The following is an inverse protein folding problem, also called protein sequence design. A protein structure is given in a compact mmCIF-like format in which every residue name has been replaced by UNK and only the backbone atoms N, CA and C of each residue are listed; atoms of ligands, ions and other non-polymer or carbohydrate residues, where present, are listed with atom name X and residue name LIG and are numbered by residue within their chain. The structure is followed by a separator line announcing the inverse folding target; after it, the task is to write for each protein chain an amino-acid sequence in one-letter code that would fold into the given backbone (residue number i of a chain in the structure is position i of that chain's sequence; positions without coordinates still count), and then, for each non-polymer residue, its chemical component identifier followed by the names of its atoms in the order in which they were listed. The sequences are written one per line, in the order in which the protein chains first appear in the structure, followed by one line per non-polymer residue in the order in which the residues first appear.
data_IF_430196795818
#
_entry.id   IF_430196795818
#
_cell.length_a   1.000
_cell.length_b   1.000
_cell.length_c   1.000
_cell.angle_alpha   90.00
_cell.angle_beta   90.00
_cell.angle_gamma   90.00
#
_symmetry.space_group_name_H-M   'P 1'
#
loop_
_entity.id
_entity.type
_entity.pdbx_description
1 polymer ?
#
# COMPACT_ATOMS: atom_id res chain seq x y z
N UNK A 1 -64.08 -20.94 32.15
CA UNK A 1 -64.05 -20.11 30.62
C UNK A 1 -63.87 -18.72 31.13
N UNK A 2 -62.58 -18.22 30.86
CA UNK A 2 -62.48 -16.62 30.83
C UNK A 2 -63.59 -15.96 30.84
N UNK A 3 -64.36 -14.77 31.33
CA UNK A 3 -65.41 -13.68 30.89
C UNK A 3 -64.82 -13.11 29.50
N UNK A 4 -65.66 -13.16 28.53
CA UNK A 4 -65.41 -11.89 27.31
C UNK A 4 -65.00 -10.92 27.66
N UNK A 5 -64.87 -10.48 28.85
CA UNK A 5 -64.09 -8.76 29.40
C UNK A 5 -63.39 -9.03 29.59
N UNK A 6 -62.25 -9.87 30.11
CA UNK A 6 -61.12 -10.29 30.77
C UNK A 6 -60.26 -10.96 29.49
N UNK A 7 -61.06 -11.28 28.34
CA UNK A 7 -60.62 -11.16 26.67
C UNK A 7 -60.35 -10.57 26.04
N UNK A 8 -61.53 -9.39 26.36
CA UNK A 8 -60.97 -8.30 25.42
C UNK A 8 -60.39 -7.42 25.74
N UNK A 9 -59.80 -7.48 27.09
CA UNK A 9 -58.99 -6.70 27.59
C UNK A 9 -57.57 -7.11 27.71
N UNK A 10 -57.38 -7.92 27.65
CA UNK A 10 -55.95 -8.75 26.92
C UNK A 10 -55.36 -8.30 25.68
N UNK A 11 -56.94 -8.47 24.87
CA UNK A 11 -56.40 -8.67 23.31
C UNK A 11 -56.50 -6.73 23.37
N UNK A 12 -56.90 -6.03 23.89
CA UNK A 12 -56.44 -4.80 23.66
C UNK A 12 -55.14 -4.01 24.00
N UNK A 13 -54.75 -4.52 24.92
CA UNK A 13 -53.55 -4.47 25.97
C UNK A 13 -52.29 -4.98 24.63
N UNK A 14 -52.73 -6.34 24.22
CA UNK A 14 -52.07 -6.72 23.00
C UNK A 14 -51.84 -5.80 21.73
N UNK A 15 -52.99 -5.53 21.41
CA UNK A 15 -52.67 -4.23 20.21
C UNK A 15 -52.04 -3.05 20.76
N UNK A 16 -52.44 -2.72 21.63
CA UNK A 16 -51.77 -1.06 22.25
C UNK A 16 -50.28 -1.49 22.22
N UNK A 17 -49.86 -2.16 23.19
CA UNK A 17 -48.65 -3.16 22.63
C UNK A 17 -47.65 -3.17 21.17
N UNK A 18 -48.67 -3.58 20.52
CA UNK A 18 -48.11 -4.24 19.14
C UNK A 18 -48.29 -2.44 18.10
N UNK A 19 -48.99 -1.54 18.45
CA UNK A 19 -49.16 -0.35 18.40
C UNK A 19 -48.01 0.59 18.75
N UNK A 20 -47.10 0.54 19.44
CA UNK A 20 -46.33 1.23 20.32
C UNK A 20 -44.83 1.18 19.72
N UNK A 21 -44.93 2.33 18.77
CA UNK A 21 -43.23 2.50 17.95
C UNK A 21 -42.64 2.93 18.61
N UNK A 22 -42.46 4.08 19.80
CA UNK A 22 -41.44 3.67 20.67
C UNK A 22 -40.99 2.84 20.95
N UNK A 23 -41.68 1.46 21.44
CA UNK A 23 -41.37 0.77 22.03
C UNK A 23 -41.02 -0.32 21.17
N UNK A 24 -41.31 -0.27 20.25
CA UNK A 24 -40.31 -0.94 19.05
C UNK A 24 -39.27 -0.88 18.60
N UNK A 25 -38.94 0.50 18.83
CA UNK A 25 -37.75 1.46 18.51
C UNK A 25 -37.09 0.74 19.86
N UNK A 26 -37.45 0.80 20.97
CA UNK A 26 -36.22 0.74 21.68
C UNK A 26 -36.11 -1.11 21.50
N UNK A 27 -36.95 -1.69 21.57
CA UNK A 27 -36.77 -3.27 21.02
C UNK A 27 -36.07 -3.45 20.18
N UNK A 28 -35.70 -3.06 18.90
CA UNK A 28 -34.88 -2.89 18.06
C UNK A 28 -33.81 -2.47 18.37
N UNK A 29 -33.62 -1.30 19.12
CA UNK A 29 -32.24 -0.76 19.74
C UNK A 29 -31.17 -1.78 20.67
N UNK A 30 -32.14 -2.46 21.00
CA UNK A 30 -31.99 -3.96 22.13
C UNK A 30 -31.59 -4.96 21.53
N UNK A 31 -32.21 -5.44 20.87
CA UNK A 31 -31.75 -6.45 19.44
C UNK A 31 -30.92 -6.24 18.66
N UNK A 32 -30.39 -4.75 18.24
CA UNK A 32 -29.82 -4.32 17.82
C UNK A 32 -28.58 -4.62 18.27
N UNK A 33 -28.41 -3.73 19.78
CA UNK A 33 -27.08 -4.26 20.77
C UNK A 33 -26.83 -5.41 21.38
N UNK A 34 -27.67 -6.01 20.97
CA UNK A 34 -27.47 -7.72 21.46
C UNK A 34 -26.97 -8.53 19.92
N UNK A 35 -27.43 -8.30 19.49
CA UNK A 35 -27.42 -9.31 17.93
C UNK A 35 -25.83 -9.10 16.86
N UNK A 36 -25.87 -7.30 16.99
CA UNK A 36 -24.82 -6.54 16.26
C UNK A 36 -23.49 -7.17 17.18
N UNK A 37 -22.91 -7.61 18.28
CA UNK A 37 -21.97 -8.07 18.39
C UNK A 37 -21.74 -9.71 18.26
N UNK A 38 -22.77 -10.43 18.35
CA UNK A 38 -23.13 -12.17 17.40
C UNK A 38 -23.07 -11.80 15.68
N UNK A 39 -23.40 -10.66 15.17
CA UNK A 39 -23.51 -10.79 13.74
C UNK A 39 -21.91 -10.51 13.70
N UNK A 40 -21.18 -9.51 14.24
CA UNK A 40 -19.96 -9.43 13.93
C UNK A 40 -19.22 -10.65 14.44
N UNK A 41 -19.54 -11.53 15.22
CA UNK A 41 -18.50 -12.81 15.61
C UNK A 41 -18.69 -13.85 14.29
N UNK A 42 -20.10 -13.51 13.83
CA UNK A 42 -20.76 -14.37 12.82
C UNK A 42 -20.03 -14.01 11.77
N UNK A 43 -20.10 -12.61 11.49
CA UNK A 43 -18.95 -12.16 9.97
C UNK A 43 -17.78 -12.44 10.69
N UNK A 44 -17.03 -12.78 11.46
CA UNK A 44 -15.88 -12.60 12.13
C UNK A 44 -15.12 -14.02 11.58
N UNK A 45 -16.31 -15.19 11.84
CA UNK A 45 -16.04 -16.50 11.74
C UNK A 45 -16.27 -16.75 10.43
N UNK A 46 -17.07 -16.04 9.44
CA UNK A 46 -17.10 -16.29 8.16
C UNK A 46 -16.58 -15.53 7.50
N UNK A 47 -15.51 -14.51 7.97
CA UNK A 47 -14.05 -13.84 7.74
C UNK A 47 -13.44 -14.67 7.56
N UNK A 48 -13.09 -15.50 8.93
CA UNK A 48 -12.18 -16.53 9.09
C UNK A 48 -12.16 -17.79 8.06
N UNK A 49 -13.37 -18.18 7.88
CA UNK A 49 -13.85 -19.40 7.04
C UNK A 49 -13.89 -19.06 5.78
N UNK A 50 -13.70 -18.16 4.87
CA UNK A 50 -13.91 -17.88 3.80
C UNK A 50 -12.46 -16.69 3.15
N UNK A 51 -11.79 -17.27 2.36
CA UNK A 51 -10.65 -16.44 1.46
C UNK A 51 -11.85 -15.97 0.51
N UNK A 52 -13.20 -15.56 0.59
CA UNK A 52 -14.14 -16.19 -0.87
C UNK A 52 -15.01 -14.92 -0.78
N UNK A 53 -16.04 -13.97 0.34
CA UNK A 53 -16.40 -13.34 0.06
C UNK A 53 -16.37 -11.94 -0.09
N UNK A 54 -17.04 -11.35 -1.13
CA UNK A 54 -16.52 -10.61 -2.10
C UNK A 54 -16.64 -9.05 -1.32
N UNK A 55 -17.52 -8.93 -0.31
CA UNK A 55 -17.74 -7.97 0.77
C UNK A 55 -16.43 -7.88 1.44
N UNK A 56 -15.73 -8.77 1.49
CA UNK A 56 -14.52 -8.64 2.38
C UNK A 56 -13.89 -8.29 2.11
N UNK A 57 -13.24 -8.30 0.72
CA UNK A 57 -12.44 -8.06 -0.34
C UNK A 57 -12.68 -6.52 -1.24
N UNK A 58 -14.08 -6.35 -0.87
CA UNK A 58 -14.43 -4.72 -1.36
C UNK A 58 -14.10 -4.06 -0.11
N UNK A 59 -14.31 -4.11 1.10
CA UNK A 59 -13.61 -3.61 2.49
C UNK A 59 -12.45 -3.25 2.98
N UNK A 60 -11.41 -4.43 2.36
CA UNK A 60 -10.00 -4.03 2.75
C UNK A 60 -9.71 -3.25 1.18
N UNK A 61 -10.19 -3.24 0.05
CA UNK A 61 -9.54 -2.56 -1.18
C UNK A 61 -10.11 -0.88 -0.85
N UNK A 62 -11.43 -1.12 -0.17
CA UNK A 62 -11.89 0.91 -0.02
C UNK A 62 -10.89 1.45 1.41
N UNK A 63 -10.61 0.25 2.18
CA UNK A 63 -9.82 0.51 3.55
C UNK A 63 -8.24 1.24 2.65
N UNK A 64 -7.83 1.09 1.96
CA UNK A 64 -6.56 0.42 1.58
C UNK A 64 -6.57 1.58 0.72
N UNK A 65 -7.21 1.79 -0.50
CA UNK A 65 -7.28 2.62 -2.29
C UNK A 65 -8.12 3.66 -1.76
N UNK A 66 -9.15 3.76 -0.76
CA UNK A 66 -10.72 4.46 -0.80
C UNK A 66 -11.80 4.71 -1.89
N UNK A 67 -12.41 5.45 -2.09
CA UNK A 67 -13.24 5.00 -3.24
C UNK A 67 -14.63 5.90 -2.46
N UNK A 68 -15.86 5.26 -3.28
CA UNK A 68 -16.80 5.78 -3.05
C UNK A 68 -17.60 4.63 -2.39
N UNK A 69 -17.93 4.84 -0.88
CA UNK A 69 -18.76 3.39 -0.40
C UNK A 69 -20.22 3.57 -0.75
N UNK A 70 -20.27 2.53 -1.54
CA UNK A 70 -21.47 2.11 -2.26
C UNK A 70 -22.53 1.90 -1.58
N UNK A 71 -24.00 2.96 -1.50
CA UNK A 71 -25.15 3.46 -1.32
C UNK A 71 -25.72 2.06 -0.38
N UNK A 72 -25.96 1.05 -1.24
CA UNK A 72 -26.41 -0.39 -0.76
C UNK A 72 -25.57 -0.99 0.19
N UNK A 73 -24.27 -0.69 0.75
CA UNK A 73 -23.98 -0.70 2.05
C UNK A 73 -24.23 -0.44 3.30
N UNK A 74 -24.03 -1.58 4.37
CA UNK A 74 -24.86 -1.17 5.82
C UNK A 74 -23.94 -0.03 6.62
N UNK A 75 -24.59 0.96 6.97
CA UNK A 75 -24.61 1.92 7.84
C UNK A 75 -23.60 1.78 8.81
N UNK A 76 -23.12 0.65 9.50
CA UNK A 76 -22.40 0.25 10.37
C UNK A 76 -21.33 -0.15 9.85
N UNK A 77 -20.91 -0.91 8.31
CA UNK A 77 -20.24 -1.20 7.74
C UNK A 77 -19.56 -0.17 7.31
N UNK A 78 -20.32 0.33 6.49
CA UNK A 78 -19.40 1.60 5.74
C UNK A 78 -18.60 2.87 6.67
N UNK A 79 -19.47 3.02 8.21
CA UNK A 79 -18.37 3.73 9.22
C UNK A 79 -17.19 3.11 9.48
N UNK A 80 -17.24 1.66 9.57
CA UNK A 80 -16.28 0.74 10.08
C UNK A 80 -14.56 0.99 9.06
N UNK A 81 -15.31 0.56 7.38
CA UNK A 81 -14.29 1.16 6.67
C UNK A 81 -13.93 2.44 6.81
N UNK A 82 -14.83 3.22 6.67
CA UNK A 82 -14.11 5.30 6.87
C UNK A 82 -13.31 4.98 8.18
N UNK A 83 -13.57 4.26 9.44
CA UNK A 83 -12.63 4.83 10.52
C UNK A 83 -11.46 4.07 10.36
N UNK A 84 -11.48 2.81 9.63
CA UNK A 84 -9.88 2.14 9.47
C UNK A 84 -9.32 2.97 8.78
N UNK A 85 -10.30 3.50 7.77
CA UNK A 85 -9.09 4.49 6.62
C UNK A 85 -8.63 5.69 7.68
N UNK A 86 -9.46 6.09 8.17
CA UNK A 86 -8.96 7.35 9.21
C UNK A 86 -7.84 7.27 10.21
N UNK A 87 -7.68 5.83 9.90
CA UNK A 87 -6.42 5.04 11.05
C UNK A 87 -5.12 5.09 10.52
N UNK A 88 -5.44 4.23 9.06
CA UNK A 88 -4.22 4.42 7.72
C UNK A 88 -3.75 5.64 7.87
N UNK A 89 -4.47 7.18 7.82
CA UNK A 89 -4.05 8.53 7.55
C UNK A 89 -3.16 8.49 8.39
N UNK A 90 -3.42 8.12 9.54
CA UNK A 90 -2.63 8.44 11.02
C UNK A 90 -1.50 7.81 10.79
N UNK A 91 -1.74 6.68 10.17
CA UNK A 91 -0.26 5.45 10.46
C UNK A 91 0.46 6.14 9.09
N UNK A 92 -0.03 6.85 8.16
CA UNK A 92 0.62 7.34 7.02
C UNK A 92 1.89 8.22 7.76
N UNK A 93 1.10 9.17 8.49
CA UNK A 93 1.91 10.19 8.94
C UNK A 93 2.66 9.62 9.62
N UNK A 94 2.48 8.47 11.00
CA UNK A 94 3.97 8.22 11.77
C UNK A 94 5.02 7.11 10.82
N UNK A 95 4.55 6.53 9.40
CA UNK A 95 5.47 5.78 8.64
C UNK A 95 6.19 6.90 7.93
N UNK A 96 5.62 8.04 7.35
CA UNK A 96 6.27 9.11 6.98
C UNK A 96 7.37 9.76 7.90
N UNK A 97 7.24 9.70 9.05
CA UNK A 97 8.01 10.59 10.26
C UNK A 97 9.43 9.58 10.68
N UNK A 98 8.77 8.23 10.47
CA UNK A 98 10.39 7.16 10.25
C UNK A 98 11.00 7.48 9.26
N UNK A 99 10.30 7.20 8.13
CA UNK A 99 11.55 7.20 7.05
C UNK A 99 12.14 8.48 6.95
N UNK A 100 11.45 9.90 7.34
CA UNK A 100 12.48 10.63 7.57
C UNK A 100 13.98 10.41 7.86
N UNK A 101 13.49 9.65 8.67
CA UNK A 101 15.06 9.16 9.48
C UNK A 101 15.58 7.84 9.29
N UNK A 102 15.14 7.07 8.58
CA UNK A 102 15.84 5.85 7.38
C UNK A 102 17.05 6.21 6.39
N UNK A 103 17.94 5.65 6.58
CA UNK A 103 18.82 5.38 4.94
C UNK A 103 18.34 3.99 4.39
N UNK A 104 18.15 4.28 3.21
CA UNK A 104 18.16 3.00 1.72
C UNK A 104 16.85 2.43 1.47
N UNK A 105 15.99 3.15 1.60
CA UNK A 105 14.77 2.68 1.35
C UNK A 105 13.36 2.70 1.95
N UNK A 106 12.31 2.97 1.97
CA UNK A 106 10.87 3.53 2.64
C UNK A 106 10.76 1.64 3.36
N UNK A 107 9.79 2.29 4.38
CA UNK A 107 9.25 0.87 5.01
C UNK A 107 7.65 0.41 4.28
N UNK A 108 7.69 -0.78 4.69
CA UNK A 108 7.05 -1.56 3.68
C UNK A 108 5.29 -1.29 4.70
N UNK A 109 4.93 0.00 4.31
CA UNK A 109 3.50 0.75 4.18
C UNK A 109 2.35 -0.20 4.23
N UNK A 110 2.47 -1.09 3.11
CA UNK A 110 1.18 -2.03 2.99
C UNK A 110 1.47 -3.17 3.89
N UNK A 111 2.44 -3.19 4.45
CA UNK A 111 2.74 -4.42 5.60
C UNK A 111 1.94 -4.10 6.82
N UNK A 112 2.71 -2.85 7.59
CA UNK A 112 2.03 -1.94 8.69
C UNK A 112 0.71 -2.14 8.44
N UNK A 113 0.04 -1.60 7.76
CA UNK A 113 -1.65 -1.49 7.36
C UNK A 113 -1.87 -2.61 7.77
N UNK A 114 -1.60 -3.67 6.97
CA UNK A 114 -1.89 -5.00 6.79
C UNK A 114 -1.92 -5.74 8.08
N UNK A 115 -1.23 -5.99 9.23
CA UNK A 115 -1.01 -6.17 9.77
C UNK A 115 -1.79 -5.08 10.86
N UNK A 116 -2.04 -4.01 11.11
CA UNK A 116 -3.06 -3.14 11.87
C UNK A 116 -4.47 -3.36 11.49
N UNK A 117 -4.77 -3.48 10.42
CA UNK A 117 -6.06 -4.07 10.06
C UNK A 117 -6.41 -5.54 10.63
N UNK A 118 -5.30 -6.34 10.22
CA UNK A 118 -5.72 -7.62 10.83
C UNK A 118 -6.05 -7.70 12.63
N UNK A 119 -5.40 -6.84 13.31
CA UNK A 119 -5.41 -6.96 14.50
C UNK A 119 -6.18 -5.92 15.05
N UNK A 120 -7.26 -5.04 14.94
CA UNK A 120 -8.15 -3.76 14.95
C UNK A 120 -9.81 -4.29 13.53
N UNK A 121 -9.37 -5.19 12.94
CA UNK A 121 -10.79 -5.20 11.71
C UNK A 121 -11.58 -5.71 13.08
N UNK A 122 -13.01 -5.11 13.00
CA UNK A 122 -14.16 -5.88 13.90
C UNK A 122 -13.94 -5.16 15.48
N UNK A 123 -12.81 -3.82 16.11
CA UNK A 123 -13.17 -2.79 16.75
C UNK A 123 -14.18 -1.94 17.14
N UNK A 124 -14.97 -1.55 17.63
CA UNK A 124 -15.68 -0.82 18.09
C UNK A 124 -15.42 0.80 18.05
N UNK A 125 -16.41 1.55 17.32
CA UNK A 125 -15.55 3.08 17.19
C UNK A 125 -14.26 3.07 17.31
N UNK A 126 -13.54 2.17 16.42
CA UNK A 126 -12.23 2.39 15.94
C UNK A 126 -11.28 3.75 15.58
N UNK A 127 -10.38 4.09 16.49
CA UNK A 127 -9.51 5.30 16.15
C UNK A 127 -8.42 5.19 16.55
N UNK A 128 -7.15 5.89 15.80
CA UNK A 128 -6.15 6.14 16.15
C UNK A 128 -4.96 7.39 16.83
N UNK A 129 -4.77 7.44 17.74
CA UNK A 129 -3.64 9.05 18.30
C UNK A 129 -2.87 8.59 17.71
N UNK A 130 -1.99 9.59 17.20
CA UNK A 130 -0.87 9.68 16.60
C UNK A 130 0.16 9.15 17.54
N UNK A 131 0.25 9.35 18.60
CA UNK A 131 1.29 8.60 19.82
C UNK A 131 1.14 7.11 19.38
N UNK A 132 0.04 6.63 19.37
CA UNK A 132 -0.25 5.47 19.65
C UNK A 132 0.26 4.25 17.97
N UNK A 133 -0.14 5.96 16.92
CA UNK A 133 0.22 5.46 15.12
C UNK A 133 1.48 5.06 15.63
N UNK A 134 2.58 6.09 15.93
CA UNK A 134 3.97 6.12 16.18
C UNK A 134 4.49 4.97 17.34
N UNK A 135 4.31 4.55 18.08
CA UNK A 135 3.96 3.31 19.11
C UNK A 135 4.40 2.14 18.22
N UNK A 136 2.94 1.90 17.52
CA UNK A 136 2.73 0.82 16.72
C UNK A 136 3.83 0.81 15.68
N UNK A 137 4.15 1.93 14.83
CA UNK A 137 4.75 1.70 13.75
C UNK A 137 6.66 1.64 14.56
N UNK A 138 7.33 1.78 15.70
CA UNK A 138 8.32 1.76 15.69
C UNK A 138 8.55 0.47 16.22
N UNK A 139 7.14 -0.32 16.33
CA UNK A 139 7.68 -1.69 16.08
C UNK A 139 8.22 -2.32 15.17
N UNK A 140 8.21 -1.64 13.98
CA UNK A 140 8.91 -2.27 12.77
C UNK A 140 10.29 -1.80 12.34
N UNK A 141 11.04 -0.65 12.93
CA UNK A 141 11.98 -0.44 13.47
C UNK A 141 12.88 -1.13 14.24
N UNK A 142 14.32 -0.69 13.80
CA UNK A 142 15.09 -0.08 15.01
C UNK A 142 16.22 1.14 14.79
N UNK A 143 16.92 1.35 16.43
CA UNK A 143 17.52 2.76 15.66
C UNK A 143 19.34 2.48 15.85
N UNK A 144 19.60 2.59 15.17
CA UNK A 144 21.13 2.09 15.04
C UNK A 144 22.34 3.69 15.42
N UNK A 145 23.29 3.65 16.25
CA UNK A 145 24.41 4.84 15.88
C UNK A 145 24.97 4.80 14.59
N UNK A 146 24.90 5.73 13.60
CA UNK A 146 25.91 5.68 12.72
C UNK A 146 27.10 6.64 12.65
N UNK A 147 28.11 6.76 11.87
CA UNK A 147 29.01 8.05 11.93
C UNK A 147 28.98 8.83 10.85
N UNK A 148 29.38 9.79 10.49
CA UNK A 148 29.42 10.27 9.54
C UNK A 148 30.48 11.40 9.61
N UNK A 149 31.55 11.88 8.51
CA UNK A 149 32.25 13.15 8.78
C UNK A 149 31.76 13.87 7.86
N UNK A 150 31.59 15.26 9.16
CA UNK A 150 30.42 16.28 8.58
C UNK A 150 32.35 17.59 9.21
N UNK A 151 32.54 18.44 7.98
CA UNK A 151 33.74 19.40 8.43
C UNK A 151 35.01 18.77 8.65
N UNK A 152 35.25 17.27 8.40
CA UNK A 152 36.70 16.87 8.92
C UNK A 152 36.65 16.28 10.30
N UNK A 153 35.36 16.24 11.00
CA UNK A 153 35.06 15.75 12.21
C UNK A 153 33.97 14.58 12.36
N UNK A 154 34.13 13.23 13.17
CA UNK A 154 33.47 12.40 13.19
C UNK A 154 32.01 12.77 13.82
N UNK A 155 30.75 12.84 13.50
CA UNK A 155 29.87 13.28 14.02
C UNK A 155 28.97 11.78 14.30
N UNK A 156 28.23 11.12 15.02
CA UNK A 156 27.50 10.21 15.39
C UNK A 156 26.26 10.34 15.72
N UNK A 157 25.34 10.05 14.72
CA UNK A 157 24.10 10.25 14.93
C UNK A 157 23.10 9.05 14.13
N UNK A 158 22.04 8.99 14.75
CA UNK A 158 20.65 7.64 14.94
C UNK A 158 20.24 7.74 13.86
N UNK A 159 19.95 6.53 13.17
CA UNK A 159 19.03 5.92 12.00
C UNK A 159 18.23 4.77 12.21
N UNK A 160 16.93 5.12 11.52
CA UNK A 160 16.23 3.84 11.94
C UNK A 160 16.06 2.95 10.81
N UNK A 161 15.93 1.65 10.90
CA UNK A 161 16.01 0.38 10.39
C UNK A 161 15.36 -0.58 10.47
N UNK A 162 14.55 -0.99 9.30
CA UNK A 162 13.48 -2.12 9.34
C UNK A 162 14.03 -3.36 10.25
N UNK A 163 13.41 -4.07 10.61
CA UNK A 163 13.22 -5.12 11.24
C UNK A 163 12.42 -6.24 11.01
N UNK A 164 13.13 -7.49 10.79
CA UNK A 164 12.01 -8.79 10.12
C UNK A 164 11.00 -8.18 11.17
N UNK A 165 10.00 -9.05 10.27
CA UNK A 165 8.46 -9.21 10.89
C UNK A 165 8.41 -10.32 12.42
N UNK A 166 9.19 -10.92 12.35
CA UNK A 166 9.05 -11.76 13.58
C UNK A 166 9.30 -11.02 14.58
N UNK A 167 10.49 -10.03 14.79
CA UNK A 167 10.94 -9.23 15.68
C UNK A 167 9.95 -8.00 15.64
N UNK A 168 9.20 -7.74 14.69
CA UNK A 168 7.67 -6.61 14.76
C UNK A 168 7.14 -7.36 15.66
N UNK A 169 6.51 -8.55 15.44
CA UNK A 169 5.74 -9.31 16.10
C UNK A 169 5.89 -9.61 17.39
N UNK A 170 7.03 -9.98 18.38
CA UNK A 170 7.48 -9.71 19.24
C UNK A 170 7.79 -8.77 20.08
N UNK A 171 7.63 -7.04 19.23
CA UNK A 171 7.16 -6.38 19.75
C UNK A 171 6.48 -5.77 20.22
N UNK A 172 5.14 -6.03 19.28
CA UNK A 172 3.59 -6.01 19.19
C UNK A 172 3.21 -6.08 20.39
N UNK A 173 3.91 -8.10 20.63
CA UNK A 173 3.07 -8.87 21.88
C UNK A 173 3.45 -7.98 23.10
N UNK A 174 4.68 -7.60 23.11
CA UNK A 174 5.57 -6.73 23.89
C UNK A 174 4.70 -5.70 24.69
N UNK A 175 3.54 -4.59 23.94
CA UNK A 175 2.57 -3.81 23.61
C UNK A 175 1.75 -4.52 24.06
N UNK A 176 1.04 -5.42 24.81
CA UNK A 176 -0.05 -6.18 24.71
C UNK A 176 -0.89 -6.76 23.42
N UNK A 177 -0.37 -6.27 22.04
CA UNK A 177 -1.70 -6.85 21.29
C UNK A 177 -1.23 -8.28 20.65
N UNK A 178 -2.57 -9.11 20.38
CA UNK A 178 -2.71 -10.18 20.48
C UNK A 178 -2.15 -11.03 18.98
N UNK A 179 -0.80 -10.43 18.66
CA UNK A 179 -0.40 -11.04 17.42
C UNK A 179 -0.60 -12.68 17.00
N UNK A 180 -1.56 -13.45 17.42
CA UNK A 180 -1.91 -14.85 16.84
C UNK A 180 -1.14 -15.30 15.57
N UNK A 181 -1.58 -16.47 15.32
CA UNK A 181 -1.31 -17.38 14.08
C UNK A 181 -2.34 -16.67 13.26
N UNK A 182 -3.65 -16.79 13.31
CA UNK A 182 -4.92 -16.10 12.41
C UNK A 182 -4.78 -14.99 12.32
N UNK A 183 -4.12 -13.98 13.23
CA UNK A 183 -3.85 -12.61 12.92
C UNK A 183 -2.75 -12.32 11.78
N UNK A 184 -1.77 -13.25 11.82
CA UNK A 184 -0.50 -12.92 10.89
C UNK A 184 -0.87 -13.90 9.81
N UNK A 185 -1.43 -15.16 9.34
CA UNK A 185 -1.81 -15.43 8.30
C UNK A 185 -3.03 -14.21 7.68
N UNK A 186 -3.85 -14.12 7.92
CA UNK A 186 -5.14 -12.91 7.94
C UNK A 186 -4.17 -11.68 7.59
N UNK A 187 -3.02 -10.86 7.89
CA UNK A 187 -1.95 -10.10 7.72
C UNK A 187 -1.25 -10.10 6.05
N UNK A 188 -0.92 -11.29 6.52
CA UNK A 188 -0.19 -11.81 4.93
C UNK A 188 -1.07 -11.87 3.71
N UNK A 189 -2.63 -12.55 3.76
CA UNK A 189 -3.28 -12.50 3.05
C UNK A 189 -3.78 -11.05 2.25
N UNK A 190 -3.45 -10.21 3.28
CA UNK A 190 -4.01 -8.81 2.90
C UNK A 190 -2.78 -8.07 2.22
N UNK A 191 -2.14 -8.35 2.40
CA UNK A 191 -0.80 -8.04 2.34
C UNK A 191 -0.53 -7.92 0.51
N UNK A 192 -0.56 -9.38 0.51
CA UNK A 192 -0.73 -9.74 -0.65
C UNK A 192 -1.86 -9.41 -1.58
N UNK A 193 -2.50 -9.30 -1.52
CA UNK A 193 -4.54 -8.38 -2.49
C UNK A 193 -3.68 -7.27 -2.62
N UNK A 194 -2.92 -6.35 -1.14
CA UNK A 194 -3.16 -4.77 -1.78
C UNK A 194 -1.61 -5.10 -2.68
N UNK A 195 -0.63 -5.78 -2.26
CA UNK A 195 0.94 -5.39 -2.85
C UNK A 195 1.00 -6.06 -4.64
N UNK A 196 0.20 -7.00 -4.14
CA UNK A 196 0.49 -7.79 -5.81
C UNK A 196 -0.88 -7.96 -6.70
N UNK A 197 -2.35 -6.81 -6.02
CA UNK A 197 -3.44 -7.23 -6.76
C UNK A 197 -3.97 -8.66 -6.46
N UNK A 198 -3.30 -9.60 -5.27
CA UNK A 198 -3.40 -10.69 -5.51
C UNK A 198 -2.68 -11.69 -6.54
N UNK A 199 -1.56 -11.86 -6.13
CA UNK A 199 -0.60 -12.72 -7.42
C UNK A 199 -1.48 -13.91 -7.97
N UNK A 200 -2.36 -14.01 -7.54
CA UNK A 200 -3.44 -15.36 -8.36
C UNK A 200 -4.11 -14.77 -8.74
N UNK A 201 -4.69 -13.78 -8.76
CA UNK A 201 -6.44 -12.71 -9.04
C UNK A 201 -6.32 -12.02 -9.57
N UNK A 202 -5.14 -11.63 -10.36
CA UNK A 202 -4.99 -10.68 -11.45
C UNK A 202 -5.26 -10.75 -12.67
N UNK A 203 -6.56 -10.89 -13.26
CA UNK A 203 -6.86 -11.98 -14.85
C UNK A 203 -6.45 -11.25 -15.81
N UNK A 204 -6.21 -9.70 -15.58
CA UNK A 204 -5.76 -8.83 -17.14
C UNK A 204 -4.41 -9.44 -17.59
N UNK A 205 -4.26 -8.47 -18.80
CA UNK A 205 -3.03 -8.73 -20.07
C UNK A 205 -2.22 -8.15 -19.02
N UNK A 206 -1.15 -9.24 -18.79
CA UNK A 206 0.54 -8.98 -18.41
C UNK A 206 0.97 -8.77 -19.92
N UNK A 207 1.91 -7.54 -20.05
CA UNK A 207 2.36 -8.46 -21.14
C UNK A 207 4.11 -7.55 -20.35
N UNK A 208 4.97 -9.05 -20.55
CA UNK A 208 6.61 -9.13 -20.60
C UNK A 208 7.15 -8.53 -21.43
N UNK A 209 8.09 -7.93 -21.08
CA UNK A 209 9.34 -7.80 -22.20
C UNK A 209 10.74 -8.51 -21.48
N UNK A 210 11.63 -8.25 -21.80
CA UNK A 210 13.04 -9.06 -21.35
C UNK A 210 14.13 -9.41 -22.60
N UNK A 211 14.61 -8.57 -23.12
CA UNK A 211 15.84 -8.81 -24.27
C UNK A 211 17.11 -8.89 -23.05
N UNK A 212 17.03 -8.58 -21.74
CA UNK A 212 17.89 -9.00 -20.76
C UNK A 212 19.11 -8.36 -20.72
N UNK A 213 19.16 -6.60 -21.85
CA UNK A 213 19.76 -5.58 -21.70
C UNK A 213 20.27 -4.64 -20.27
N UNK A 214 21.08 -4.55 -19.60
CA UNK A 214 21.24 -3.78 -18.29
C UNK A 214 21.85 -2.04 -19.63
N UNK A 215 22.56 -2.38 -20.17
CA UNK A 215 23.02 -1.07 -21.10
C UNK A 215 21.23 0.22 -20.91
N UNK A 216 22.08 0.93 -19.86
CA UNK A 216 21.10 2.56 -20.09
C UNK A 216 21.41 3.58 -21.71
N UNK A 217 20.37 2.85 -22.51
CA UNK A 217 20.25 4.28 -23.80
C UNK A 217 19.49 5.66 -23.41
N UNK A 218 20.27 6.12 -23.73
CA UNK A 218 19.44 7.74 -23.47
C UNK A 218 19.31 8.49 -24.87
N UNK A 219 19.45 7.77 -25.51
CA UNK A 219 19.51 8.17 -27.14
C UNK A 219 18.12 8.84 -27.65
N UNK A 220 17.16 8.23 -26.92
CA UNK A 220 15.82 8.39 -27.87
C UNK A 220 15.62 9.51 -26.83
N UNK A 221 16.08 10.30 -25.88
CA UNK A 221 15.32 11.11 -24.76
C UNK A 221 15.39 12.48 -25.55
N UNK A 222 14.79 13.32 -24.68
CA UNK A 222 14.37 14.92 -25.94
C UNK A 222 15.22 15.30 -25.19
N UNK A 223 15.29 15.76 -23.82
CA UNK A 223 16.12 16.64 -22.84
C UNK A 223 16.28 15.77 -21.85
N UNK A 224 17.32 15.09 -21.09
CA UNK A 224 17.72 14.39 -20.32
C UNK A 224 18.33 15.22 -18.90
N UNK A 225 18.17 16.28 -19.36
CA UNK A 225 18.88 17.38 -18.49
C UNK A 225 17.82 18.33 -17.53
N UNK A 226 16.53 17.92 -18.36
CA UNK A 226 14.92 18.84 -18.14
C UNK A 226 14.53 17.72 -17.20
N UNK A 227 15.00 16.76 -16.70
CA UNK A 227 13.59 15.43 -16.23
C UNK A 227 12.64 15.99 -16.38
N UNK A 228 12.19 15.31 -18.01
CA UNK A 228 10.71 15.68 -18.14
C UNK A 228 9.96 14.41 -18.27
N UNK A 229 8.73 14.56 -18.29
CA UNK A 229 7.69 13.61 -18.35
C UNK A 229 7.84 12.50 -19.46
N UNK A 230 8.13 12.87 -20.70
CA UNK A 230 8.66 12.09 -21.91
C UNK A 230 9.52 11.09 -22.16
N UNK A 231 10.70 11.78 -21.44
CA UNK A 231 11.99 10.51 -21.00
C UNK A 231 11.48 9.95 -19.63
N UNK A 232 10.71 10.30 -19.05
CA UNK A 232 10.59 9.40 -18.05
C UNK A 232 9.74 8.32 -18.71
N UNK A 233 9.16 8.48 -19.69
CA UNK A 233 7.93 7.13 -20.60
C UNK A 233 9.38 6.58 -21.30
N UNK A 234 10.22 7.30 -21.89
CA UNK A 234 11.10 6.50 -23.08
C UNK A 234 11.95 5.55 -21.88
N UNK A 235 12.62 5.97 -20.69
CA UNK A 235 13.14 5.56 -19.13
C UNK A 235 12.35 3.95 -18.82
N UNK A 236 10.48 4.17 -18.79
CA UNK A 236 9.75 2.95 -18.37
C UNK A 236 9.60 2.06 -19.45
N UNK A 237 9.50 2.30 -20.58
CA UNK A 237 9.63 1.75 -21.96
C UNK A 237 11.04 0.58 -22.52
N UNK A 238 12.00 1.03 -21.95
CA UNK A 238 13.26 0.69 -21.99
C UNK A 238 13.61 -0.34 -20.70
N UNK A 239 12.85 -0.21 -19.46
CA UNK A 239 13.13 -1.26 -18.38
C UNK A 239 12.33 -2.07 -18.48
N UNK A 240 10.98 -1.68 -19.21
CA UNK A 240 10.34 -2.85 -19.44
C UNK A 240 10.28 -3.95 -20.87
N UNK A 241 10.86 -3.33 -22.04
CA UNK A 241 11.75 -3.85 -22.46
C UNK A 241 12.79 -4.99 -22.81
N UNK A 242 13.84 -4.20 -21.62
CA UNK A 242 15.21 -5.01 -21.20
C UNK A 242 14.28 -6.09 -20.05
N UNK A 243 13.25 -6.08 -19.60
CA UNK A 243 12.49 -6.89 -18.54
C UNK A 243 12.81 -6.96 -17.07
N UNK A 244 13.70 -5.84 -16.99
CA UNK A 244 14.04 -5.44 -15.63
C UNK A 244 13.15 -6.32 -13.99
N UNK A 245 13.90 -6.67 -13.45
CA UNK A 245 13.64 -7.68 -12.31
C UNK A 245 12.83 -7.03 -11.10
N UNK A 246 12.30 -7.30 -9.95
CA UNK A 246 11.76 -6.46 -9.10
C UNK A 246 12.45 -6.99 -7.89
N UNK A 247 13.12 -5.68 -7.11
CA UNK A 247 13.81 -6.17 -6.00
C UNK A 247 13.49 -5.05 -5.04
N UNK A 248 13.19 -5.20 -3.85
CA UNK A 248 12.45 -3.85 -2.68
C UNK A 248 13.71 -3.02 -2.31
N UNK A 249 13.66 -1.71 -2.75
CA UNK A 249 14.12 -0.89 -2.31
C UNK A 249 15.40 -0.77 -3.10
N UNK A 250 15.50 -1.15 -4.25
CA UNK A 250 16.39 -1.07 -5.79
C UNK A 250 15.65 -0.16 -6.50
N UNK A 251 16.45 1.26 -7.49
CA UNK A 251 15.71 2.02 -8.19
C UNK A 251 16.18 1.92 -9.24
N UNK A 252 16.38 0.52 -10.35
CA UNK A 252 17.07 0.61 -11.81
C UNK A 252 19.03 -0.08 -11.56
N UNK A 253 19.39 -0.16 -9.96
CA UNK A 253 20.12 -1.13 -9.90
C UNK A 253 20.93 -2.54 -10.77
N UNK A 254 21.86 -2.81 -11.01
CA UNK A 254 22.09 -4.09 -11.43
C UNK A 254 22.33 -4.91 -10.08
N UNK A 255 21.56 -5.87 -10.33
CA UNK A 255 21.85 -6.39 -9.01
C UNK A 255 22.78 -7.61 -8.85
N UNK A 256 24.16 -7.43 -8.39
CA UNK A 256 25.03 -8.21 -7.90
C UNK A 256 25.05 -8.98 -6.60
N UNK A 257 26.06 -9.99 -6.45
CA UNK A 257 25.49 -10.76 -5.75
C UNK A 257 25.88 -9.76 -4.54
N UNK A 258 26.49 -8.87 -3.93
CA UNK A 258 27.12 -7.79 -2.65
C UNK A 258 25.45 -6.94 -2.68
N UNK A 259 24.99 -6.36 -3.82
CA UNK A 259 23.76 -5.60 -3.57
C UNK A 259 22.73 -6.53 -3.22
N UNK A 260 22.53 -7.63 -3.33
CA UNK A 260 21.49 -8.67 -3.18
C UNK A 260 21.63 -8.94 -1.99
N UNK A 261 22.99 -9.65 -1.18
CA UNK A 261 22.83 -9.66 -0.27
C UNK A 261 22.72 -8.68 0.69
N UNK A 262 23.12 -7.42 0.65
CA UNK A 262 22.42 -5.78 1.38
C UNK A 262 21.37 -5.70 1.66
N UNK A 263 20.42 -6.07 0.11
CA UNK A 263 19.16 -6.14 0.07
C UNK A 263 18.41 -7.37 0.90
N UNK A 264 19.02 -8.66 1.03
CA UNK A 264 18.49 -9.66 1.95
C UNK A 264 18.41 -9.24 3.77
N UNK A 265 19.85 -8.55 4.10
CA UNK A 265 20.07 -8.12 5.78
C UNK A 265 19.10 -6.58 5.52
N UNK A 266 18.78 -5.61 4.65
CA UNK A 266 18.02 -4.59 5.10
C UNK A 266 16.18 -4.94 4.96
N UNK A 267 15.71 -5.67 4.40
CA UNK A 267 14.66 -6.25 3.87
C UNK A 267 14.49 -8.26 3.89
N UNK A 268 14.29 -8.59 5.30
CA UNK A 268 14.80 -10.24 5.01
C UNK A 268 13.43 -10.49 4.94
N UNK A 269 12.27 -9.90 5.06
CA UNK A 269 10.81 -10.36 4.52
C UNK A 269 10.62 -10.13 3.56
N UNK A 270 10.84 -8.69 2.65
CA UNK A 270 10.60 -8.31 1.16
C UNK A 270 10.90 -9.00 0.54
N UNK A 271 12.36 -9.16 0.96
CA UNK A 271 13.31 -10.05 -0.18
C UNK A 271 13.81 -11.20 0.11
N UNK A 272 14.19 -11.68 1.35
CA UNK A 272 14.40 -12.55 1.76
C UNK A 272 13.82 -13.88 1.95
N UNK A 273 11.91 -13.83 1.71
CA UNK A 273 10.88 -14.51 1.60
C UNK A 273 10.77 -14.60 -0.18
N UNK A 274 11.92 -14.67 -0.69
CA UNK A 274 11.75 -14.32 -2.25
C UNK A 274 13.08 -14.57 -2.55
N UNK A 275 14.23 -15.24 -2.18
CA UNK A 275 15.65 -15.45 -1.99
C UNK A 275 16.03 -16.08 -3.12
N UNK A 276 15.30 -17.16 -3.31
CA UNK A 276 15.32 -18.35 -4.19
C UNK A 276 14.96 -17.85 -5.57
N UNK A 277 13.58 -17.52 -5.60
CA UNK A 277 13.54 -16.65 -6.82
C UNK A 277 14.45 -15.38 -7.46
N UNK A 278 14.67 -14.59 -6.74
CA UNK A 278 15.41 -13.44 -6.88
C UNK A 278 16.69 -14.08 -7.33
N UNK A 279 17.93 -14.61 -7.11
CA UNK A 279 18.67 -15.34 -7.33
C UNK A 279 18.94 -15.96 -8.45
N UNK A 280 17.34 -16.61 -8.93
CA UNK A 280 17.28 -17.47 -10.42
C UNK A 280 16.90 -16.22 -11.11
N UNK A 281 16.20 -15.64 -11.45
CA UNK A 281 15.39 -14.88 -12.19
C UNK A 281 16.22 -13.59 -12.27
N UNK A 282 16.41 -12.64 -11.09
CA UNK A 282 16.74 -11.13 -11.47
C UNK A 282 18.12 -11.13 -11.31
N UNK A 283 19.23 -11.85 -10.63
CA UNK A 283 20.48 -11.72 -10.52
C UNK A 283 21.53 -11.42 -12.00
N UNK A 284 22.34 -10.25 -12.14
CA UNK A 284 23.11 -9.94 -12.87
C UNK A 284 22.15 -8.89 -13.69
N UNK A 285 20.55 -8.80 -13.72
CA UNK A 285 19.75 -8.05 -14.53
C UNK A 285 20.04 -7.06 -13.67
N UNK A 286 19.16 -5.58 -14.34
CA UNK A 286 18.60 -4.19 -13.77
C UNK A 286 17.21 -5.17 -12.81
N UNK A 287 17.12 -4.16 -11.74
CA UNK A 287 15.90 -4.70 -10.97
C UNK A 287 15.54 -3.04 -9.95
N UNK A 288 14.54 -2.93 -10.24
CA UNK A 288 13.83 -1.70 -8.97
C UNK A 288 12.32 -2.20 -8.60
N UNK A 289 12.03 -1.04 -7.06
CA UNK A 289 11.09 -1.40 -6.75
C UNK A 289 9.76 -0.42 -7.53
N UNK A 290 8.70 -0.35 -7.37
CA UNK A 290 7.29 0.45 -7.78
C UNK A 290 8.45 1.99 -7.90
N UNK A 291 8.48 3.00 -6.94
CA UNK A 291 8.47 3.73 -7.02
C UNK A 291 9.99 4.04 -7.52
N UNK A 292 11.08 2.93 -6.98
CA UNK A 292 12.41 2.97 -7.28
C UNK A 292 12.26 2.98 -9.30
N UNK A 293 11.54 2.60 -9.63
CA UNK A 293 11.42 3.05 -11.37
C UNK A 293 11.21 4.37 -11.70
N UNK A 294 10.77 5.02 -10.92
CA UNK A 294 10.37 6.64 -11.16
C UNK A 294 11.78 7.15 -10.82
N UNK A 295 12.04 6.90 -8.85
CA UNK A 295 13.26 7.55 -9.03
C UNK A 295 14.93 7.30 -9.82
N UNK A 296 15.03 5.86 -10.58
CA UNK A 296 15.84 5.76 -10.69
C UNK A 296 16.07 6.56 -12.71
N UNK A 297 15.04 6.89 -12.84
CA UNK A 297 14.71 8.23 -13.87
C UNK A 297 15.20 9.46 -13.25
N UNK A 298 14.69 9.73 -12.36
CA UNK A 298 15.15 10.95 -11.46
C UNK A 298 16.26 11.30 -11.11
N UNK A 299 17.50 9.97 -10.70
CA UNK A 299 18.41 9.77 -10.05
C UNK A 299 19.45 9.74 -11.58
N UNK A 300 18.76 9.34 -12.56
CA UNK A 300 19.89 9.13 -13.95
C UNK A 300 20.67 10.48 -14.08
N UNK A 301 21.71 10.33 -13.48
CA UNK A 301 23.12 11.25 -14.57
C UNK A 301 23.34 11.32 -16.28
N UNK A 302 22.94 11.85 -17.01
CA UNK A 302 22.67 12.11 -18.16
C UNK A 302 24.33 11.71 -19.09
N UNK A 303 25.18 12.10 -18.25
CA UNK A 303 26.57 12.30 -18.97
C UNK A 303 26.85 10.68 -18.84
N UNK A 304 27.36 10.23 -17.33
CA UNK A 304 27.65 9.43 -16.82
C UNK A 304 26.81 7.86 -17.11
N UNK A 305 25.87 8.07 -16.68
CA UNK A 305 24.53 7.13 -17.21
C UNK A 305 24.25 6.18 -15.79
N UNK A 306 24.51 6.91 -15.04
CA UNK A 306 24.47 6.56 -13.68
C UNK A 306 23.50 6.60 -12.86
N UNK A 307 22.81 5.79 -11.90
CA UNK A 307 21.93 6.44 -11.16
C UNK A 307 22.54 6.73 -9.65
N UNK A 308 22.11 8.14 -9.68
CA UNK A 308 23.03 8.66 -8.34
C UNK A 308 22.14 8.95 -7.61
N UNK A 309 22.03 7.88 -6.36
CA UNK A 309 21.31 8.17 -5.01
C UNK A 309 20.99 9.50 -4.59
N UNK A 310 19.14 9.93 -4.62
CA UNK A 310 19.09 11.14 -4.48
C UNK A 310 19.57 12.41 -4.25
N UNK A 311 19.92 12.00 -5.58
CA UNK A 311 20.28 13.68 -6.85
C UNK A 311 18.69 14.34 -7.37
N UNK A 312 19.48 15.29 -8.39
CA UNK A 312 18.93 15.86 -9.43
C UNK A 312 17.65 16.16 -8.36
N UNK A 313 17.31 16.42 -7.16
CA UNK A 313 16.19 17.26 -6.55
C UNK A 313 14.95 16.27 -6.45
N UNK A 314 15.13 14.72 -6.52
CA UNK A 314 14.04 14.04 -5.79
C UNK A 314 14.56 13.13 -4.59
N UNK A 315 14.22 13.28 -3.43
CA UNK A 315 14.23 12.80 -2.75
C UNK A 315 14.47 11.49 -2.70
N UNK A 316 15.02 10.54 -1.67
CA UNK A 316 13.98 8.71 -1.49
C UNK A 316 13.08 8.78 -0.78
N UNK A 317 12.08 8.56 -1.36
CA UNK A 317 10.83 8.45 -0.47
C UNK A 317 9.89 7.19 -1.20
N UNK A 318 8.83 6.68 -0.31
CA UNK A 318 7.96 5.85 -0.47
C UNK A 318 6.66 6.25 -1.89
N UNK A 319 6.06 5.38 -2.04
CA UNK A 319 4.70 5.58 -3.32
C UNK A 319 4.07 6.65 -2.82
N UNK A 320 3.38 6.20 -1.45
CA UNK A 320 2.68 7.13 -0.83
C UNK A 320 3.12 8.25 -0.60
N UNK A 321 4.04 8.91 -0.03
CA UNK A 321 5.08 10.03 0.27
C UNK A 321 5.06 11.13 -1.06
N UNK A 322 5.51 10.02 -2.27
CA UNK A 322 5.58 10.58 -3.94
C UNK A 322 4.09 11.09 -3.78
N UNK A 323 2.63 10.45 -3.95
CA UNK A 323 1.47 10.89 -4.25
C UNK A 323 1.32 11.98 -3.00
N UNK A 324 1.24 12.26 -2.31
CA UNK A 324 0.68 13.19 -0.93
C UNK A 324 1.94 14.03 -1.19
N UNK A 325 2.84 14.27 -1.65
CA UNK A 325 4.07 15.53 -2.20
C UNK A 325 3.43 16.18 -3.61
N UNK A 326 2.32 15.37 -4.11
CA UNK A 326 2.01 15.82 -5.05
C UNK A 326 0.73 17.27 -5.43
N UNK A 327 1.11 18.52 -6.22
CA UNK A 327 0.97 19.51 -6.21
C UNK A 327 -0.68 19.74 -6.99
N UNK A 328 -0.57 18.79 -7.78
CA UNK A 328 -1.66 18.44 -8.84
C UNK A 328 -1.55 16.41 -8.71
N UNK A 329 -3.20 16.33 -9.18
CA UNK A 329 -3.17 15.15 -8.53
C UNK A 329 -4.85 15.22 -8.65
N UNK A 330 -5.42 13.64 -9.12
CA UNK A 330 -6.84 13.97 -8.99
C UNK A 330 -7.31 12.48 -8.99
N UNK A 331 -8.53 12.42 -8.79
CA UNK A 331 -9.56 10.89 -9.24
C UNK A 331 -9.22 10.43 -10.63
N UNK A 332 -9.15 8.60 -10.62
CA UNK A 332 -8.77 8.06 -11.75
C UNK A 332 -10.20 8.73 -13.14
N UNK A 333 -11.34 8.90 -12.44
CA UNK A 333 -12.24 9.33 -14.07
C UNK A 333 -12.15 10.71 -14.14
N UNK A 334 -10.96 11.79 -13.68
CA UNK A 334 -10.70 12.90 -14.01
C UNK A 334 -8.99 12.54 -14.67
N UNK A 335 -8.48 11.66 -15.13
CA UNK A 335 -6.96 11.46 -15.49
C UNK A 335 -6.75 12.01 -16.69
N UNK A 336 -6.45 13.14 -17.10
CA UNK A 336 -5.92 13.67 -18.80
C UNK A 336 -4.88 12.59 -19.10
N UNK A 337 -4.98 12.49 -20.43
CA UNK A 337 -4.28 11.57 -21.74
C UNK A 337 -3.15 12.26 -21.49
N UNK A 338 -2.47 12.05 -20.53
CA UNK A 338 -0.97 12.83 -20.29
C UNK A 338 0.10 11.34 -20.36
N UNK A 339 1.10 11.53 -20.83
CA UNK A 339 1.86 10.22 -20.74
C UNK A 339 3.24 11.17 -20.00
N UNK A 340 3.54 9.93 -18.70
CA UNK A 340 4.79 10.29 -17.74
C UNK A 340 4.01 10.85 -16.60
N UNK A 341 2.70 10.74 -15.88
CA UNK A 341 1.57 10.70 -15.30
C UNK A 341 1.92 9.82 -14.42
N UNK A 342 2.32 9.12 -13.08
CA UNK A 342 1.92 8.77 -12.29
C UNK A 342 0.19 7.97 -11.99
N UNK A 343 0.32 6.91 -12.03
CA UNK A 343 -0.65 5.90 -11.13
C UNK A 343 -0.90 5.42 -9.99
N UNK A 344 -1.32 5.64 -8.94
CA UNK A 344 -1.27 5.44 -7.67
C UNK A 344 -2.51 5.23 -7.27
N UNK A 345 -1.94 3.91 -6.17
CA UNK A 345 -2.90 3.17 -4.97
C UNK A 345 -1.64 3.25 -3.75
N UNK A 346 -2.63 2.96 -2.51
CA UNK A 346 -1.60 2.60 -1.19
C UNK A 346 -0.89 1.78 -1.25
N UNK A 347 0.42 2.58 -1.18
CA UNK A 347 1.47 1.40 -0.98
C UNK A 347 2.23 0.97 -2.70
N UNK A 348 1.83 1.73 -3.93
CA UNK A 348 2.17 1.08 -5.34
C UNK A 348 1.89 2.63 -5.79
N UNK A 349 2.19 2.87 -7.16
CA UNK A 349 2.70 3.14 -7.90
C UNK A 349 3.37 2.63 -9.62
N UNK A 350 2.89 3.17 -10.84
CA UNK A 350 3.36 3.19 -12.15
C UNK A 350 3.29 4.46 -12.88
N UNK A 351 3.94 4.30 -13.80
CA UNK A 351 3.73 5.14 -14.82
C UNK A 351 3.14 4.96 -16.34
N UNK A 352 1.77 5.84 -16.05
CA UNK A 352 0.88 6.22 -17.22
C UNK A 352 1.63 6.22 -18.78
N UNK A 353 1.97 5.56 -19.80
CA UNK A 353 2.74 5.38 -21.11
C UNK A 353 1.70 6.03 -22.26
N UNK A 354 0.58 6.51 -21.74
CA UNK A 354 -0.09 6.92 -22.84
C UNK A 354 -1.38 5.12 -23.13
N UNK A 355 -2.38 5.89 -24.29
CA UNK A 355 -3.22 5.14 -25.08
C UNK A 355 -3.58 4.01 -23.54
N UNK A 356 -3.83 4.72 -22.44
CA UNK A 356 -4.45 3.40 -21.76
C UNK A 356 -3.78 2.32 -20.80
N UNK A 357 -2.19 2.59 -21.17
CA UNK A 357 -0.76 1.48 -20.81
C UNK A 357 -0.35 2.18 -19.63
N UNK A 358 -0.32 1.41 -18.99
CA UNK A 358 0.63 1.43 -17.85
C UNK A 358 2.07 0.62 -17.13
N UNK A 359 3.23 0.94 -17.17
CA UNK A 359 4.72 0.21 -16.77
C UNK A 359 5.25 0.27 -15.54
N UNK A 360 4.82 -0.94 -14.67
CA UNK A 360 5.09 -0.69 -13.16
C UNK A 360 5.85 -1.63 -13.08
N UNK A 361 6.70 -1.63 -11.57
CA UNK A 361 7.50 -2.62 -11.11
C UNK A 361 6.52 -3.36 -10.20
N UNK A 362 5.62 -4.12 -10.79
CA UNK A 362 4.71 -4.80 -10.42
C UNK A 362 5.08 -5.15 -9.00
N UNK A 363 6.28 -6.11 -8.68
CA UNK A 363 6.58 -7.15 -7.81
C UNK A 363 7.21 -8.41 -7.95
N UNK A 364 7.99 -8.77 -6.81
CA UNK A 364 8.78 -9.58 -6.87
C UNK A 364 8.98 -11.01 -8.40
N UNK A 365 7.50 -11.58 -8.48
CA UNK A 365 7.43 -12.38 -8.87
C UNK A 365 7.09 -11.98 -10.79
N UNK A 366 6.86 -10.31 -10.51
CA UNK A 366 6.95 -9.92 -12.25
C UNK A 366 8.09 -8.98 -12.74
N UNK A 367 8.61 -8.70 -11.91
CA UNK A 367 9.84 -7.45 -12.26
C UNK A 367 8.71 -6.29 -13.00
N UNK A 368 9.45 -5.34 -13.73
CA UNK A 368 8.63 -4.22 -14.79
C UNK A 368 7.68 -5.23 -15.87
N UNK A 369 6.18 -4.81 -15.84
CA UNK A 369 5.42 -5.40 -16.84
C UNK A 369 4.71 -3.95 -17.58
N UNK A 370 4.33 -4.51 -18.59
CA UNK A 370 3.02 -3.39 -19.25
C UNK A 370 1.77 -3.98 -18.77
N UNK A 371 1.11 -3.00 -18.31
CA UNK A 371 -0.97 -3.51 -17.71
C UNK A 371 -1.68 -2.89 -18.56
N UNK A 372 -2.97 -3.10 -19.14
CA UNK A 372 -3.87 -2.05 -19.19
C UNK A 372 -3.75 -1.15 -18.21
N UNK A 373 -4.35 0.11 -18.06
CA UNK A 373 -4.82 1.21 -16.77
C UNK A 373 -6.22 0.68 -16.42
N UNK A 374 -7.17 0.11 -17.20
CA UNK A 374 -8.37 -0.14 -16.78
C UNK A 374 -8.49 -1.16 -15.79
N UNK A 375 -7.79 -2.41 -16.11
CA UNK A 375 -7.51 -3.93 -15.49
C UNK A 375 -6.90 -3.57 -14.20
N UNK A 376 -6.38 -2.11 -13.85
CA UNK A 376 -5.86 -2.35 -12.61
C UNK A 376 -6.95 -0.88 -11.59
N UNK A 377 -6.71 -1.94 -10.35
CA UNK A 377 -7.65 -0.75 -9.48
C UNK A 377 -6.64 0.65 -8.85
N UNK A 378 -6.49 1.34 -9.66
CA UNK A 378 -5.73 2.68 -9.44
C UNK A 378 -6.86 3.81 -8.30
N UNK A 379 -6.37 4.64 -7.97
CA UNK A 379 -7.47 5.18 -7.21
C UNK A 379 -6.92 6.60 -7.82
N UNK A 380 -6.13 7.00 -8.03
CA UNK A 380 -5.54 8.34 -8.17
C UNK A 380 -4.16 8.08 -9.03
N UNK A 381 -4.24 9.85 -10.12
CA UNK A 381 -3.46 10.70 -10.73
C UNK A 381 -2.53 11.32 -10.28
N UNK A 382 -1.40 11.60 -10.35
CA UNK A 382 -0.49 12.95 -10.32
C UNK A 382 0.19 13.24 -11.36
N UNK A 383 0.69 14.36 -11.42
CA UNK A 383 2.33 14.93 -11.71
C UNK A 383 3.25 14.41 -10.70
N UNK A 384 4.48 13.81 -11.08
CA UNK A 384 5.35 13.45 -10.11
C UNK A 384 6.17 14.76 -9.65
N UNK A 385 6.28 15.05 -8.42
CA UNK A 385 6.58 16.45 -7.87
C UNK A 385 8.19 17.28 -8.40
N UNK A 386 8.83 15.81 -9.18
CA UNK A 386 10.39 16.46 -9.47
C UNK A 386 10.82 16.07 -10.24
N UNK A 387 9.38 15.89 -11.89
CA UNK A 387 9.70 15.28 -13.14
C UNK A 387 8.79 16.97 -13.66
N UNK A 388 9.40 17.09 -14.42
CA UNK A 388 8.57 18.64 -15.07
C UNK A 388 7.95 18.31 -16.21
N UNK A 389 6.54 18.57 -15.91
CA UNK A 389 5.63 18.75 -17.20
C UNK A 389 5.42 19.82 -17.91
N UNK A 390 5.85 19.73 -19.08
CA UNK A 390 6.14 20.86 -20.11
C UNK A 390 4.93 20.99 -20.34
N UNK A 391 3.84 22.26 -19.66
CA UNK A 391 2.68 22.84 -20.58
C UNK A 391 3.58 23.77 -21.44
N UNK A 392 3.35 23.70 -22.78
CA UNK A 392 3.73 24.33 -23.64
C UNK A 392 3.11 25.73 -23.32
N UNK A 393 4.36 26.83 -23.01
CA UNK A 393 3.84 28.25 -23.49
C UNK A 393 4.38 28.69 -25.01
#
# INVERSE_FOLDING_TARGET
MADPATIAMAVKSAVALATDKRMWKAIGVVIAAILTPIILVVVMIASILSAGSDHNKAAIDLAFNGGGIPAAMPAEYASHISNMTDCFTVLDGAISDVEAQMEGGPLDNIRVKSLFYSLNFGAENLTLASTEARAFVDCFISYEERKRTVDGAEVTYTVAVPVSLNTAYTKLSRQGLAVTAEVKANAQKIYERIAFGGAGLFTGEIERGGTGNTVLDISAFIDPSTKNNLDLVTYAEQAFEAGWGYVWGTYGDILTDSLFSYKLEQYPDGVGSYEDFIRNNWLGGRTTDCVGLIKGYGWLDPESLKIEYGTNGMPDIGADTMHNNASVSGSMDTMPDTPGLAVWKSGHIGIYVGNGKVIEAMGTKYGVVKTNLADRSWSAWLEIPYINYNTGE
#
